data_IF_091122793889
#
_entry.id   IF_091122793889
#
_cell.length_a   1.000
_cell.length_b   1.000
_cell.length_c   1.000
_cell.angle_alpha   90.00
_cell.angle_beta   90.00
_cell.angle_gamma   90.00
#
_symmetry.space_group_name_H-M   'P 1'
#
loop_
_entity.id
_entity.type
_entity.pdbx_description
1 polymer ?
#
# COMPACT_ATOMS: atom_id res chain seq x y z
N UNK A 1 -15.33 -25.65 -16.87
CA UNK A 1 -15.35 -24.38 -16.10
C UNK A 1 -15.40 -23.30 -15.99
N UNK A 2 -15.36 -22.08 -16.39
CA UNK A 2 -14.76 -21.03 -16.56
C UNK A 2 -14.76 -20.09 -15.46
N UNK A 3 -14.21 -19.38 -14.92
CA UNK A 3 -13.78 -18.50 -13.53
C UNK A 3 -13.07 -17.06 -14.06
N UNK A 4 -13.43 -16.39 -13.75
CA UNK A 4 -12.67 -14.67 -13.73
C UNK A 4 -12.10 -14.24 -12.29
N UNK A 5 -11.37 -13.02 -12.27
CA UNK A 5 -10.79 -12.43 -11.47
C UNK A 5 -12.63 -11.89 -10.43
N UNK A 6 -12.92 -11.72 -11.15
CA UNK A 6 -14.35 -11.08 -10.60
C UNK A 6 -15.77 -11.16 -10.32
N UNK A 7 -15.91 -12.58 -10.62
CA UNK A 7 -17.10 -13.31 -9.75
C UNK A 7 -17.82 -13.02 -8.26
N UNK A 8 -18.71 -12.11 -8.08
CA UNK A 8 -19.79 -12.30 -6.85
C UNK A 8 -20.00 -13.86 -6.46
N UNK A 9 -19.17 -15.09 -7.50
CA UNK A 9 -19.12 -16.33 -7.25
C UNK A 9 -17.68 -17.07 -6.96
N UNK A 10 -16.75 -15.97 -6.96
CA UNK A 10 -15.54 -16.11 -5.78
C UNK A 10 -16.48 -16.30 -3.69
N UNK A 11 -17.57 -17.14 -3.90
CA UNK A 11 -17.46 -17.28 -2.59
C UNK A 11 -16.38 -18.02 -2.03
N UNK A 12 -15.12 -17.72 -1.82
CA UNK A 12 -14.93 -18.00 -0.76
C UNK A 12 -15.56 -18.17 0.71
N UNK A 13 -16.51 -18.86 0.66
CA UNK A 13 -16.89 -19.60 2.01
C UNK A 13 -15.21 -20.14 2.57
N UNK A 14 -14.53 -19.20 2.92
CA UNK A 14 -13.12 -19.48 4.15
C UNK A 14 -13.63 -19.90 4.96
N UNK A 15 -15.05 -19.83 5.36
CA UNK A 15 -15.78 -20.59 6.51
C UNK A 15 -17.27 -20.54 6.56
N UNK A 16 -17.98 -22.18 6.15
CA UNK A 16 -19.34 -22.17 6.23
C UNK A 16 -20.38 -21.71 7.09
N UNK A 17 -19.84 -20.89 7.84
CA UNK A 17 -19.97 -20.72 9.21
C UNK A 17 -20.53 -18.44 9.05
N UNK A 18 -20.16 -17.97 8.29
CA UNK A 18 -20.00 -16.64 8.31
C UNK A 18 -20.46 -15.67 7.12
N UNK A 19 -22.20 -15.55 6.78
CA UNK A 19 -22.55 -15.18 5.95
C UNK A 19 -22.34 -13.49 5.63
N UNK A 20 -21.17 -13.17 5.98
CA UNK A 20 -20.98 -11.55 5.95
C UNK A 20 -20.06 -11.26 4.38
N UNK A 21 -19.82 -10.00 3.94
CA UNK A 21 -19.32 -9.59 2.91
C UNK A 21 -17.70 -9.35 3.57
N UNK A 22 -16.96 -9.84 2.28
CA UNK A 22 -15.25 -10.10 2.82
C UNK A 22 -14.50 -8.96 3.57
N UNK A 23 -14.99 -7.78 3.62
CA UNK A 23 -14.49 -6.80 4.65
C UNK A 23 -14.56 -6.96 5.27
N UNK A 24 -16.04 -7.25 5.90
CA UNK A 24 -16.73 -7.74 7.35
C UNK A 24 -15.83 -8.64 8.16
N UNK A 25 -14.83 -9.63 7.73
CA UNK A 25 -14.39 -10.84 8.29
C UNK A 25 -12.97 -9.45 8.76
N UNK A 26 -11.88 -8.80 8.23
CA UNK A 26 -10.68 -8.42 8.44
C UNK A 26 -11.54 -6.98 9.26
N UNK A 27 -12.53 -6.42 8.85
CA UNK A 27 -12.83 -5.26 9.55
C UNK A 27 -13.48 -6.02 11.18
N UNK A 28 -14.24 -7.03 11.21
CA UNK A 28 -14.42 -7.47 12.52
C UNK A 28 -13.50 -7.59 13.47
N UNK A 29 -12.34 -8.29 13.34
CA UNK A 29 -10.86 -8.74 13.32
C UNK A 29 -10.11 -7.51 14.08
N UNK A 30 -10.27 -6.43 13.19
CA UNK A 30 -9.68 -5.31 13.68
C UNK A 30 -9.93 -4.05 14.41
N UNK A 31 -11.43 -4.19 14.93
CA UNK A 31 -12.19 -3.42 15.25
C UNK A 31 -12.28 -4.24 16.55
N UNK A 32 -12.03 -5.21 16.82
CA UNK A 32 -11.89 -5.62 17.99
C UNK A 32 -10.21 -5.76 18.80
N UNK A 33 -9.14 -5.35 17.94
CA UNK A 33 -7.92 -5.11 18.05
C UNK A 33 -7.66 -3.82 18.01
N UNK A 34 -8.48 -2.87 17.95
CA UNK A 34 -8.00 -1.10 18.15
C UNK A 34 -8.05 -0.70 19.92
N UNK A 35 -7.71 -1.68 20.65
CA UNK A 35 -7.83 -1.53 22.10
C UNK A 35 -6.70 -2.23 22.48
N UNK A 36 -5.71 -2.66 21.95
CA UNK A 36 -4.47 -3.61 22.03
C UNK A 36 -2.91 -2.19 22.07
N UNK A 37 -2.25 -2.37 23.07
CA UNK A 37 -0.94 -1.51 22.93
C UNK A 37 -0.40 -1.57 21.76
N UNK A 38 0.22 -0.49 21.25
CA UNK A 38 1.82 -0.68 20.42
C UNK A 38 3.13 -1.03 20.86
N UNK A 39 3.67 -1.96 20.15
CA UNK A 39 5.26 -2.72 20.66
C UNK A 39 5.66 -1.54 20.36
N UNK A 40 6.85 -1.39 21.18
CA UNK A 40 8.04 -1.19 20.90
C UNK A 40 8.59 -1.01 19.40
N UNK A 41 8.73 0.00 18.73
CA UNK A 41 9.08 -0.21 17.52
C UNK A 41 10.90 -0.11 17.04
N UNK A 42 11.20 -1.80 16.90
CA UNK A 42 12.41 -1.95 16.24
C UNK A 42 12.89 -1.61 15.01
N UNK A 43 14.06 -1.17 14.93
CA UNK A 43 14.73 -0.71 14.06
C UNK A 43 15.79 -1.13 13.21
N UNK A 44 15.13 -2.70 12.79
CA UNK A 44 15.76 -3.77 12.26
C UNK A 44 15.62 -3.39 10.18
N UNK A 45 16.54 -3.99 9.64
CA UNK A 45 16.53 -4.08 8.05
C UNK A 45 16.58 -5.65 7.74
N UNK A 46 15.53 -5.91 6.99
CA UNK A 46 15.41 -7.15 6.40
C UNK A 46 16.45 -7.28 5.34
N UNK A 47 17.43 -7.51 4.60
CA UNK A 47 18.59 -7.56 3.32
C UNK A 47 18.48 -8.44 2.35
N UNK A 48 17.76 -9.31 2.72
CA UNK A 48 17.60 -10.68 2.20
C UNK A 48 16.52 -11.57 2.54
N UNK A 49 15.50 -11.83 1.54
CA UNK A 49 14.62 -13.12 1.58
C UNK A 49 14.85 -13.98 0.16
N UNK A 50 14.41 -15.40 0.81
CA UNK A 50 14.39 -16.79 -0.13
C UNK A 50 13.39 -17.23 0.41
N UNK A 51 12.49 -17.21 -0.32
CA UNK A 51 11.49 -17.75 -0.40
C UNK A 51 10.81 -19.06 -1.08
N UNK A 52 10.30 -20.12 -0.48
CA UNK A 52 9.95 -21.07 -1.07
C UNK A 52 8.44 -21.20 -0.88
N UNK A 53 7.65 -20.65 -2.28
CA UNK A 53 6.06 -20.42 -2.05
C UNK A 53 5.57 -21.74 -2.67
N UNK A 54 4.35 -22.58 -1.67
CA UNK A 54 3.47 -23.10 -2.96
C UNK A 54 2.19 -22.84 -2.37
N UNK A 55 1.42 -22.91 -3.34
CA UNK A 55 -0.12 -22.94 -3.42
C UNK A 55 -0.82 -23.78 -3.96
N UNK A 56 -2.01 -24.70 -2.85
CA UNK A 56 -2.42 -25.58 -3.08
C UNK A 56 -4.13 -25.02 -1.98
N UNK A 57 -4.55 -25.85 -1.49
CA UNK A 57 -5.78 -25.44 -0.74
C UNK A 57 -5.30 -23.75 0.05
N UNK A 58 -4.18 -24.03 1.03
CA UNK A 58 -3.16 -23.07 1.60
C UNK A 58 -2.27 -22.13 0.52
N UNK A 59 -2.18 -21.38 1.44
CA UNK A 59 -0.32 -20.69 0.83
C UNK A 59 0.79 -21.46 1.67
N UNK A 60 1.24 -22.46 1.80
CA UNK A 60 2.51 -22.50 2.15
C UNK A 60 3.86 -21.84 2.17
N UNK A 61 4.62 -21.41 2.96
CA UNK A 61 5.72 -20.72 2.77
C UNK A 61 6.74 -20.86 3.63
N UNK A 62 7.87 -21.68 3.28
CA UNK A 62 9.34 -21.59 3.95
C UNK A 62 9.98 -20.45 3.38
N UNK A 63 10.50 -19.49 4.41
CA UNK A 63 11.18 -18.48 4.12
C UNK A 63 12.23 -18.24 4.86
N UNK A 64 13.78 -18.12 4.25
CA UNK A 64 14.84 -17.56 4.95
C UNK A 64 14.79 -16.19 4.51
N UNK A 65 14.81 -15.33 5.77
CA UNK A 65 15.33 -14.05 5.84
C UNK A 65 16.47 -13.70 6.40
N UNK A 66 17.37 -12.74 6.47
CA UNK A 66 18.63 -12.10 7.05
C UNK A 66 17.69 -10.51 7.29
N UNK A 67 18.27 -10.64 9.12
CA UNK A 67 18.22 -9.31 9.54
C UNK A 67 19.44 -9.02 9.69
N UNK A 68 19.42 -7.25 10.03
CA UNK A 68 19.99 -6.43 10.37
C UNK A 68 19.75 -5.67 11.37
N UNK A 69 20.56 -5.87 12.81
CA UNK A 69 20.01 -4.79 13.57
C UNK A 69 20.62 -3.14 13.64
N UNK A 70 20.06 -2.74 13.12
CA UNK A 70 20.03 -1.06 13.20
C UNK A 70 19.85 0.07 14.50
N UNK A 71 19.54 -0.83 15.38
CA UNK A 71 19.37 -0.35 16.82
C UNK A 71 20.88 -0.17 17.54
N UNK A 72 21.06 0.88 18.09
CA UNK A 72 21.83 1.13 18.96
C UNK A 72 22.70 0.25 20.38
N UNK A 73 21.54 -0.35 20.83
CA UNK A 73 21.28 -1.75 21.31
C UNK A 73 21.70 -3.23 20.75
N UNK A 74 21.91 -4.22 21.51
CA UNK A 74 22.03 -5.33 21.34
C UNK A 74 20.23 -6.23 21.32
N UNK A 75 19.78 -6.69 20.43
CA UNK A 75 18.65 -7.07 20.66
C UNK A 75 18.31 -8.94 21.27
N UNK A 76 18.02 -9.26 22.42
CA UNK A 76 17.64 -10.40 22.78
C UNK A 76 16.36 -10.83 21.95
N UNK A 77 15.46 -10.27 21.08
CA UNK A 77 14.31 -10.57 20.54
C UNK A 77 14.20 -9.76 19.23
N UNK A 78 13.32 -10.71 18.39
CA UNK A 78 12.77 -9.70 17.29
C UNK A 78 11.63 -9.84 17.02
N UNK A 79 10.90 -8.32 16.52
CA UNK A 79 9.48 -8.67 16.40
C UNK A 79 9.12 -8.45 14.97
N UNK A 80 8.40 -8.82 14.80
CA UNK A 80 7.95 -8.68 13.04
C UNK A 80 6.15 -8.81 13.11
N UNK A 81 5.71 -7.95 11.88
CA UNK A 81 4.45 -8.33 11.31
C UNK A 81 4.17 -9.30 10.11
N UNK A 82 3.37 -10.08 10.69
CA UNK A 82 2.88 -11.39 9.37
C UNK A 82 1.51 -11.90 9.61
N UNK A 83 0.69 -11.24 8.72
CA UNK A 83 -0.75 -11.42 8.58
C UNK A 83 -1.54 -12.29 9.39
N UNK A 84 -2.05 -12.12 10.44
CA UNK A 84 -2.58 -13.56 11.28
C UNK A 84 -3.30 -14.64 10.74
N UNK A 85 -3.77 -14.62 9.31
CA UNK A 85 -4.47 -15.38 8.80
C UNK A 85 -3.02 -16.31 8.72
N UNK A 86 -1.99 -16.35 8.35
CA UNK A 86 -0.92 -16.97 8.09
C UNK A 86 -0.42 -17.49 9.39
N UNK A 87 -0.16 -19.01 10.23
CA UNK A 87 -0.12 -19.68 11.25
C UNK A 87 1.33 -20.03 11.05
N UNK A 88 2.35 -19.45 11.71
CA UNK A 88 3.61 -19.87 12.16
C UNK A 88 3.86 -20.98 12.69
N UNK A 89 4.71 -22.12 11.94
CA UNK A 89 4.16 -23.40 12.28
C UNK A 89 6.25 -23.87 13.42
N UNK A 90 6.95 -22.78 12.31
CA UNK A 90 8.22 -23.35 12.77
C UNK A 90 9.16 -22.16 12.82
N UNK A 91 10.26 -21.89 13.60
CA UNK A 91 11.32 -20.80 13.42
C UNK A 91 12.19 -21.57 13.82
N UNK A 92 13.78 -20.81 13.19
CA UNK A 92 14.72 -21.63 13.61
C UNK A 92 16.22 -20.84 12.91
N UNK A 93 17.39 -20.86 13.66
CA UNK A 93 18.35 -20.28 13.34
C UNK A 93 19.86 -21.27 12.91
N UNK A 94 20.10 -21.16 12.27
CA UNK A 94 21.51 -22.06 12.04
C UNK A 94 21.01 -23.71 12.49
N UNK A 95 19.84 -24.37 11.90
CA UNK A 95 19.24 -25.14 12.20
C UNK A 95 18.87 -25.47 13.81
N UNK A 96 18.74 -24.21 14.72
CA UNK A 96 18.44 -24.69 15.81
C UNK A 96 17.27 -23.76 15.65
N UNK A 97 16.10 -24.62 16.43
CA UNK A 97 14.98 -24.77 16.95
C UNK A 97 14.80 -22.59 17.66
N UNK A 98 13.79 -22.08 17.48
CA UNK A 98 13.52 -20.75 18.32
C UNK A 98 12.41 -21.04 19.20
N UNK A 99 12.41 -20.43 19.98
CA UNK A 99 10.82 -19.91 20.34
C UNK A 99 10.33 -19.06 20.67
N UNK A 100 9.12 -18.70 19.82
CA UNK A 100 8.58 -17.82 19.12
C UNK A 100 6.89 -17.62 20.24
N UNK A 101 6.19 -16.51 20.04
CA UNK A 101 5.23 -16.13 19.80
C UNK A 101 4.57 -15.47 18.59
N UNK A 102 2.96 -15.98 18.29
CA UNK A 102 2.43 -15.06 16.98
C UNK A 102 1.47 -14.83 18.32
N UNK A 103 0.78 -13.56 18.13
CA UNK A 103 -0.34 -12.90 18.93
C UNK A 103 -0.81 -12.12 17.69
N UNK A 104 -1.85 -12.10 17.37
CA UNK A 104 -2.73 -11.26 16.37
C UNK A 104 -1.47 -10.95 15.02
N UNK A 105 -1.57 -10.15 14.53
CA UNK A 105 -0.23 -9.89 13.41
C UNK A 105 0.83 -9.41 13.50
N UNK A 106 1.35 -10.21 15.02
CA UNK A 106 2.54 -9.84 15.32
C UNK A 106 3.20 -11.21 15.72
N UNK A 107 4.16 -11.44 15.02
CA UNK A 107 5.14 -12.21 15.54
C UNK A 107 6.71 -11.66 16.45
N UNK A 108 7.00 -12.29 17.30
CA UNK A 108 7.92 -12.30 18.64
C UNK A 108 8.92 -13.51 18.11
N UNK A 109 9.79 -13.43 18.09
CA UNK A 109 11.04 -14.27 18.09
C UNK A 109 12.25 -14.33 19.04
N UNK A 110 12.27 -14.98 19.51
CA UNK A 110 13.18 -15.28 20.75
C UNK A 110 14.78 -15.76 20.10
N UNK A 111 15.43 -14.74 20.04
CA UNK A 111 17.31 -15.31 19.90
C UNK A 111 18.06 -15.77 20.75
N UNK A 112 18.93 -16.86 20.41
CA UNK A 112 19.31 -18.25 20.94
C UNK A 112 21.03 -17.02 21.55
N UNK A 113 21.18 -16.03 21.19
CA UNK A 113 21.96 -14.94 21.95
C UNK A 113 21.48 -13.56 20.88
N UNK A 114 22.03 -12.39 22.29
CA UNK A 114 21.83 -11.46 21.56
C UNK A 114 22.49 -10.99 20.29
N UNK A 115 21.74 -10.53 19.47
CA UNK A 115 22.27 -9.21 18.26
C UNK A 115 23.00 -8.09 18.07
N UNK A 116 24.18 -8.04 18.02
CA UNK A 116 24.94 -6.82 18.13
C UNK A 116 24.40 -6.11 17.46
N UNK A 117 24.66 -3.93 17.51
CA UNK A 117 24.30 -3.48 16.77
C UNK A 117 25.27 -3.47 15.50
N UNK A 118 24.93 -3.35 14.39
CA UNK A 118 24.83 -3.25 12.56
C UNK A 118 25.46 -4.67 12.05
N UNK A 119 25.36 -5.90 13.54
CA UNK A 119 25.12 -8.10 12.80
C UNK A 119 24.11 -7.81 12.58
N UNK A 120 24.43 -9.28 12.03
CA UNK A 120 23.36 -9.48 10.92
C UNK A 120 23.28 -11.13 11.43
N UNK A 121 21.75 -11.58 11.27
CA UNK A 121 21.31 -12.78 11.97
C UNK A 121 20.48 -13.72 10.44
N UNK A 122 20.34 -14.88 10.36
CA UNK A 122 19.47 -15.71 9.37
C UNK A 122 18.40 -16.13 10.10
N UNK A 123 17.16 -15.98 9.99
CA UNK A 123 16.11 -16.80 10.46
C UNK A 123 15.37 -17.65 9.55
N UNK A 124 15.08 -19.09 9.78
CA UNK A 124 13.98 -19.54 8.69
C UNK A 124 12.79 -19.27 9.60
N UNK A 125 11.98 -19.35 9.14
CA UNK A 125 10.25 -19.42 9.25
C UNK A 125 9.24 -20.18 8.33
N UNK A 126 8.71 -20.86 8.49
CA UNK A 126 7.95 -21.80 8.21
C UNK A 126 6.40 -21.55 9.09
N UNK A 127 5.44 -20.92 7.38
CA UNK A 127 4.05 -21.01 8.05
C UNK A 127 3.37 -21.15 6.73
N UNK A 128 1.63 -21.65 7.06
CA UNK A 128 0.85 -21.50 6.24
C UNK A 128 -0.18 -20.97 6.57
N UNK A 129 -1.52 -20.93 5.83
CA UNK A 129 -2.63 -20.25 5.95
C UNK A 129 -4.08 -19.93 5.27
N UNK A 130 -4.60 -19.09 5.20
CA UNK A 130 -5.30 -18.25 4.26
C UNK A 130 -4.75 -17.09 4.25
N UNK A 131 -4.92 -16.47 2.87
CA UNK A 131 -4.77 -14.94 2.80
C UNK A 131 -6.14 -14.37 3.30
N UNK A 132 -5.63 -12.90 3.84
CA UNK A 132 -6.75 -11.85 3.67
C UNK A 132 -7.87 -12.39 2.42
N UNK A 133 -9.33 -11.85 2.71
CA UNK A 133 -10.41 -11.98 1.57
C UNK A 133 -10.15 -11.26 0.52
N UNK A 134 -9.32 -10.07 0.77
CA UNK A 134 -8.98 -8.66 -0.15
C UNK A 134 -7.59 -8.95 -0.62
N UNK A 135 -6.96 -10.15 -0.36
CA UNK A 135 -5.80 -10.43 -0.66
C UNK A 135 -5.53 -12.05 -0.83
N UNK A 136 -6.75 -12.22 -1.71
CA UNK A 136 -6.78 -13.89 -2.07
C UNK A 136 -5.33 -14.57 -2.56
N UNK A 137 -5.20 -15.95 -1.94
CA UNK A 137 -4.34 -16.54 -2.31
C UNK A 137 -4.76 -18.28 -2.48
N UNK A 138 -4.95 -18.75 -3.21
CA UNK A 138 -5.51 -20.24 -3.30
C UNK A 138 -4.95 -20.69 -4.79
N UNK A 139 -5.74 -21.89 -4.97
CA UNK A 139 -5.06 -23.05 -6.22
C UNK A 139 -5.96 -22.28 -7.65
N UNK A 140 -6.29 -21.47 -7.66
CA UNK A 140 -7.17 -19.87 -8.59
C UNK A 140 -6.52 -19.29 -9.26
N UNK A 141 -6.23 -18.06 -7.75
CA UNK A 141 -5.77 -17.01 -8.32
C UNK A 141 -5.16 -15.96 -6.97
N UNK A 142 -4.42 -15.52 -7.06
CA UNK A 142 -2.94 -15.01 -6.26
C UNK A 142 -2.93 -13.51 -6.45
N UNK A 143 -3.40 -12.70 -5.61
CA UNK A 143 -2.90 -11.24 -5.37
C UNK A 143 -2.31 -10.77 -3.94
N UNK A 144 -0.87 -11.09 -3.71
CA UNK A 144 -0.21 -10.77 -2.51
C UNK A 144 0.65 -9.39 -2.87
N UNK A 145 0.43 -8.33 -2.82
CA UNK A 145 1.20 -7.54 -3.09
C UNK A 145 2.20 -6.81 -1.63
N UNK A 146 3.11 -6.13 -2.47
CA UNK A 146 3.73 -5.78 -1.47
C UNK A 146 4.07 -5.45 -0.50
N UNK A 147 2.97 -4.57 -0.27
CA UNK A 147 2.45 -3.30 0.98
C UNK A 147 1.52 -3.97 2.32
N UNK A 148 1.38 -5.81 1.93
CA UNK A 148 0.32 -6.12 2.47
C UNK A 148 1.29 -7.46 2.77
N UNK A 149 1.19 -7.76 4.57
CA UNK A 149 2.37 -8.17 5.22
C UNK A 149 2.13 -10.03 5.52
N UNK A 150 2.44 -10.44 4.03
CA UNK A 150 2.42 -12.00 3.63
C UNK A 150 3.82 -12.23 3.41
N UNK A 151 4.39 -11.46 3.38
CA UNK A 151 5.46 -11.85 3.91
C UNK A 151 6.71 -11.35 5.65
N UNK A 152 6.97 -11.97 5.79
CA UNK A 152 7.47 -11.49 7.36
C UNK A 152 8.27 -10.06 7.39
N UNK A 153 7.58 -8.98 8.02
CA UNK A 153 7.54 -7.68 7.38
C UNK A 153 8.59 -6.61 8.81
N UNK A 154 9.67 -6.52 8.64
CA UNK A 154 9.78 -5.54 9.49
C UNK A 154 9.14 -3.96 10.48
N UNK A 155 8.11 -3.77 9.35
CA UNK A 155 7.37 -2.46 10.29
C UNK A 155 6.16 -3.40 10.64
N UNK A 156 6.97 -3.34 12.28
CA UNK A 156 5.78 -3.95 13.01
C UNK A 156 4.12 -2.66 13.46
N UNK A 157 3.24 -3.67 12.37
CA UNK A 157 2.29 -2.83 12.55
C UNK A 157 1.20 -3.95 12.04
N UNK A 158 -0.09 -4.01 12.77
CA UNK A 158 -1.13 -4.16 11.82
C UNK A 158 -1.55 -4.41 10.45
N UNK A 159 -2.01 -5.59 9.99
CA UNK A 159 -1.97 -5.49 8.21
C UNK A 159 -2.92 -4.11 8.04
N UNK A 160 -3.89 -4.36 8.88
CA UNK A 160 -5.41 -2.93 8.53
C UNK A 160 -5.02 -2.51 9.93
N UNK A 161 -5.78 -1.28 9.62
CA UNK A 161 -6.23 -0.65 11.03
C UNK A 161 -7.91 0.25 11.04
N UNK A 162 -8.55 -0.17 11.99
CA UNK A 162 -9.95 0.40 12.10
C UNK A 162 -10.03 1.88 12.10
N UNK A 163 -10.94 2.60 11.46
CA UNK A 163 -10.87 3.93 11.71
C UNK A 163 -12.19 4.47 11.59
N UNK A 164 -12.41 5.67 11.80
CA UNK A 164 -13.97 6.56 11.95
C UNK A 164 -14.43 6.54 10.29
N UNK A 165 -13.30 6.21 9.14
CA UNK A 165 -14.00 6.35 7.72
C UNK A 165 -13.51 4.68 7.63
N UNK A 166 -13.46 3.35 8.19
CA UNK A 166 -13.51 2.17 7.84
C UNK A 166 -12.52 1.60 8.15
N UNK A 167 -12.27 0.32 7.90
CA UNK A 167 -11.09 -0.52 7.37
C UNK A 167 -9.84 0.51 6.75
N UNK A 168 -9.08 0.59 7.00
CA UNK A 168 -7.50 0.91 5.95
C UNK A 168 -6.43 0.09 5.69
N UNK A 169 -5.95 0.24 5.21
CA UNK A 169 -4.44 -0.83 5.28
C UNK A 169 -3.59 0.00 5.70
N UNK A 170 -2.61 -0.55 6.35
CA UNK A 170 -1.22 -0.05 7.30
C UNK A 170 -0.39 -0.62 5.90
N UNK A 171 0.56 0.25 5.76
CA UNK A 171 1.40 0.09 4.69
C UNK A 171 3.00 -0.78 5.08
N UNK A 172 3.01 -1.96 4.29
CA UNK A 172 3.91 -2.73 5.05
C UNK A 172 5.03 -2.54 3.80
N UNK A 173 5.11 -1.66 3.42
CA UNK A 173 6.06 -2.04 2.54
C UNK A 173 7.82 -1.53 3.13
N UNK A 174 8.67 -1.79 2.30
CA UNK A 174 10.25 -1.91 2.88
C UNK A 174 10.78 -0.67 2.71
N UNK A 175 11.63 -0.34 3.88
CA UNK A 175 12.24 1.03 4.13
C UNK A 175 13.61 0.64 3.54
N UNK A 176 14.13 -0.41 2.82
CA UNK A 176 15.55 -0.87 2.61
C UNK A 176 15.15 -1.87 1.23
N UNK A 177 16.72 -1.73 0.31
CA UNK A 177 16.68 -2.88 -0.07
C UNK A 177 16.69 -4.25 0.27
N UNK A 178 16.75 -4.91 -0.50
CA UNK A 178 16.59 -6.66 -0.47
C UNK A 178 16.74 -7.16 -1.12
N UNK A 179 17.90 -7.95 -1.29
CA UNK A 179 17.80 -9.50 -2.41
C UNK A 179 17.02 -10.63 -1.89
N UNK A 180 16.04 -10.77 -3.19
CA UNK A 180 14.63 -11.22 -3.27
C UNK A 180 15.46 -12.79 -4.26
N UNK A 181 14.87 -13.99 -3.58
CA UNK A 181 14.88 -15.10 -4.66
C UNK A 181 13.63 -15.54 -4.14
N UNK A 182 12.77 -16.04 -5.14
CA UNK A 182 11.39 -16.95 -4.95
C UNK A 182 11.30 -18.01 -5.72
N UNK A 183 11.27 -19.02 -5.23
CA UNK A 183 10.86 -20.42 -5.67
C UNK A 183 9.24 -20.67 -5.51
N UNK A 184 8.68 -20.96 -6.83
CA UNK A 184 6.83 -20.96 -7.13
C UNK A 184 6.46 -22.20 -7.35
N UNK A 185 5.75 -22.71 -6.28
CA UNK A 185 5.09 -24.20 -7.01
C UNK A 185 3.36 -23.88 -7.13
N UNK A 186 3.05 -23.36 -7.82
CA UNK A 186 1.46 -22.69 -7.80
C UNK A 186 0.76 -22.54 -9.26
N UNK A 187 -0.73 -22.15 -9.09
CA UNK A 187 -0.91 -21.46 -10.40
C UNK A 187 -0.02 -21.16 -10.81
N UNK A 188 -0.15 -20.65 -12.78
CA UNK A 188 0.32 -20.40 -13.22
C UNK A 188 -0.35 -19.82 -14.69
N UNK A 189 0.19 -18.39 -15.50
CA UNK A 189 1.85 -17.49 -15.03
C UNK A 189 1.38 -16.61 -14.12
N UNK A 190 3.10 -16.71 -13.49
CA UNK A 190 3.25 -15.64 -12.20
C UNK A 190 3.55 -14.32 -12.43
N UNK A 191 2.91 -13.57 -12.16
CA UNK A 191 3.71 -12.02 -12.35
C UNK A 191 4.10 -11.49 -10.95
N UNK A 192 5.48 -10.31 -10.86
CA UNK A 192 5.75 -10.04 -9.93
C UNK A 192 7.16 -9.24 -10.33
N UNK A 193 7.25 -8.55 -9.23
CA UNK A 193 8.34 -7.40 -9.88
C UNK A 193 9.49 -7.81 -9.71
N UNK A 194 10.20 -8.82 -9.76
CA UNK A 194 11.45 -9.36 -9.85
C UNK A 194 11.86 -10.39 -11.10
N UNK A 195 12.89 -10.69 -11.96
CA UNK A 195 12.68 -11.40 -13.50
C UNK A 195 12.88 -13.24 -12.75
N UNK A 196 12.03 -12.97 -13.81
CA UNK A 196 12.70 -14.92 -13.81
C UNK A 196 13.32 -15.54 -14.41
N UNK A 197 14.01 -16.39 -13.30
CA UNK A 197 15.67 -16.59 -14.02
C UNK A 197 15.36 -18.45 -14.10
N UNK A 198 14.21 -18.91 -14.10
CA UNK A 198 14.46 -20.46 -14.16
C UNK A 198 12.73 -20.73 -14.24
N UNK A 199 12.80 -22.36 -14.54
CA UNK A 199 11.46 -22.58 -14.68
C UNK A 199 10.38 -22.27 -13.61
N UNK A 200 10.56 -22.62 -12.26
CA UNK A 200 9.86 -22.02 -11.57
C UNK A 200 10.72 -21.16 -10.26
N UNK A 201 11.81 -20.33 -10.65
CA UNK A 201 12.39 -19.26 -9.67
C UNK A 201 12.82 -18.35 -10.26
N UNK A 202 12.56 -16.87 -9.57
CA UNK A 202 12.94 -15.72 -9.91
C UNK A 202 13.51 -14.97 -8.90
N UNK A 203 14.34 -14.05 -9.43
CA UNK A 203 14.86 -13.87 -8.58
C UNK A 203 15.63 -12.14 -8.90
N UNK A 204 15.78 -11.03 -8.14
CA UNK A 204 15.88 -9.67 -8.14
C UNK A 204 16.29 -8.90 -6.97
N UNK A 205 16.36 -7.84 -6.93
CA UNK A 205 16.17 -6.02 -5.67
C UNK A 205 15.09 -5.87 -5.29
N UNK A 206 14.17 -5.41 -4.38
CA UNK A 206 13.66 -4.35 -4.21
C UNK A 206 13.61 -3.55 -2.88
N UNK A 207 13.82 -2.13 -2.81
CA UNK A 207 13.22 -1.84 -1.99
C UNK A 207 11.98 -1.23 -1.40
N UNK A 208 11.18 -1.60 -1.80
CA UNK A 208 9.53 -1.85 -1.28
C UNK A 208 9.35 -3.04 -0.83
N UNK A 209 9.25 -4.01 -1.41
CA UNK A 209 9.25 -5.65 -1.21
C UNK A 209 8.15 -6.27 -2.68
N UNK A 210 7.72 -7.63 -2.20
CA UNK A 210 7.94 -8.59 -3.43
C UNK A 210 6.33 -7.84 -3.89
N UNK A 211 5.24 -8.39 -5.07
CA UNK A 211 4.06 -8.35 -5.22
C UNK A 211 4.21 -9.59 -6.26
N UNK A 212 3.32 -10.62 -5.79
CA UNK A 212 3.05 -12.13 -6.69
C UNK A 212 1.25 -11.73 -6.78
N UNK A 213 1.38 -11.81 -8.63
CA UNK A 213 0.14 -11.94 -9.02
C UNK A 213 0.13 -13.43 -10.11
N UNK A 214 -1.39 -13.84 -10.06
CA UNK A 214 -1.57 -15.07 -10.48
C UNK A 214 -2.88 -15.14 -10.64
N UNK A 215 -3.26 -15.40 -12.24
CA UNK A 215 -4.93 -15.95 -12.27
C UNK A 215 -5.54 -15.85 -14.12
N UNK A 216 -6.32 -15.79 -14.39
CA UNK A 216 -7.08 -15.53 -15.48
C UNK A 216 -6.89 -13.99 -16.23
N UNK A 217 -5.39 -13.94 -16.67
CA UNK A 217 -4.76 -12.85 -17.19
C UNK A 217 -4.66 -12.34 -18.29
N UNK A 218 -5.26 -11.33 -18.75
CA UNK A 218 -4.75 -10.90 -20.09
C UNK A 218 -3.63 -9.87 -19.59
N UNK A 219 -2.40 -9.99 -20.66
CA UNK A 219 -0.87 -9.60 -20.71
C UNK A 219 -0.66 -8.64 -21.87
N UNK A 220 0.03 -7.72 -21.69
CA UNK A 220 0.64 -6.79 -22.96
C UNK A 220 2.26 -7.05 -22.42
N UNK A 221 2.77 -7.17 -23.20
CA UNK A 221 4.23 -7.18 -23.45
C UNK A 221 4.92 -6.35 -24.62
N UNK A 222 5.47 -5.70 -23.82
CA UNK A 222 6.32 -4.26 -24.95
C UNK A 222 7.10 -4.70 -25.32
N UNK A 223 7.57 -5.37 -26.70
CA UNK A 223 9.17 -5.76 -26.46
C UNK A 223 9.97 -4.97 -26.29
N UNK A 224 9.72 -3.63 -26.67
CA UNK A 224 10.90 -2.29 -26.97
C UNK A 224 10.61 -1.71 -25.59
N UNK A 225 10.41 -1.17 -24.55
CA UNK A 225 10.34 -0.51 -23.44
C UNK A 225 10.27 -1.51 -22.02
N UNK A 226 10.03 -2.80 -22.50
CA UNK A 226 10.05 -3.78 -21.34
C UNK A 226 8.65 -3.71 -20.17
N UNK A 227 8.00 -2.88 -20.62
CA UNK A 227 6.69 -2.84 -19.68
C UNK A 227 5.40 -3.78 -20.10
N UNK A 228 5.25 -4.87 -18.98
CA UNK A 228 4.26 -5.25 -18.65
C UNK A 228 3.47 -5.15 -17.66
N UNK A 229 1.92 -5.17 -18.76
CA UNK A 229 0.72 -4.61 -18.30
C UNK A 229 -0.50 -6.09 -18.07
N UNK A 230 -0.49 -6.01 -16.99
CA UNK A 230 -1.35 -7.12 -16.49
C UNK A 230 -2.62 -6.97 -15.81
N UNK A 231 -3.76 -7.66 -16.42
CA UNK A 231 -4.94 -6.89 -15.80
C UNK A 231 -5.98 -8.42 -16.45
N UNK A 232 -7.31 -8.52 -15.59
CA UNK A 232 -8.16 -9.51 -15.86
C UNK A 232 -8.77 -10.09 -17.37
N UNK A 233 -8.67 -10.86 -17.93
CA UNK A 233 -9.07 -11.10 -19.02
C UNK A 233 -10.41 -10.72 -19.86
N UNK A 234 -11.34 -10.44 -18.94
CA UNK A 234 -12.26 -9.55 -19.63
C UNK A 234 -12.51 -8.39 -19.66
N UNK A 235 -11.16 -7.58 -19.55
CA UNK A 235 -10.80 -5.98 -19.37
C UNK A 235 -9.87 -5.84 -20.75
N UNK A 236 -10.09 -6.54 -21.44
CA UNK A 236 -8.92 -6.82 -22.78
C UNK A 236 -9.02 -5.12 -23.69
N UNK A 237 -10.24 -4.11 -23.53
CA UNK A 237 -10.37 -3.18 -23.64
C UNK A 237 -9.17 -2.11 -23.21
N UNK A 238 -8.82 -2.14 -22.28
CA UNK A 238 -7.65 -1.38 -21.74
C UNK A 238 -6.10 -1.60 -22.24
N UNK A 239 -5.92 -2.61 -23.19
CA UNK A 239 -4.94 -2.81 -23.84
C UNK A 239 -4.78 -1.74 -25.23
N UNK A 240 -5.41 -1.32 -25.47
CA UNK A 240 -5.26 0.08 -26.22
C UNK A 240 -5.43 1.23 -25.65
N UNK A 241 -6.02 1.41 -24.61
CA UNK A 241 -6.37 2.47 -23.73
C UNK A 241 -4.52 2.77 -23.00
N UNK A 242 -3.83 1.71 -23.16
CA UNK A 242 -2.74 2.10 -22.14
C UNK A 242 -1.83 2.88 -22.37
N UNK A 243 -1.46 2.78 -23.74
CA UNK A 243 -0.62 4.33 -24.35
C UNK A 243 -0.98 5.71 -23.82
N UNK A 244 -2.00 5.85 -23.49
CA UNK A 244 -3.03 7.30 -23.05
C UNK A 244 -2.58 6.87 -22.07
N UNK A 245 -2.80 6.23 -21.34
CA UNK A 245 -2.73 5.98 -19.48
C UNK A 245 -1.64 6.37 -19.07
N UNK A 246 -0.78 5.59 -20.17
CA UNK A 246 1.08 5.63 -19.77
C UNK A 246 1.27 6.91 -19.39
N UNK A 247 0.81 7.68 -20.80
CA UNK A 247 1.73 9.26 -21.02
C UNK A 247 0.61 10.18 -19.67
N UNK A 248 -0.32 9.86 -19.70
CA UNK A 248 -1.01 10.88 -18.65
C UNK A 248 -0.51 10.87 -17.36
N UNK A 249 -0.41 9.34 -17.05
CA UNK A 249 0.15 9.48 -15.36
C UNK A 249 1.79 9.61 -15.40
N UNK A 250 2.44 9.54 -16.44
CA UNK A 250 3.67 9.76 -16.85
C UNK A 250 3.88 11.14 -16.29
N UNK A 251 2.74 12.12 -16.64
CA UNK A 251 2.84 13.42 -16.32
C UNK A 251 2.30 13.92 -15.08
N UNK A 252 1.56 13.56 -14.32
CA UNK A 252 0.79 13.62 -12.83
C UNK A 252 2.03 13.02 -12.14
N UNK A 253 2.44 11.64 -12.63
CA UNK A 253 3.51 11.17 -11.69
C UNK A 253 4.70 11.98 -11.66
N UNK A 254 5.74 12.89 -12.55
CA UNK A 254 6.49 13.65 -12.79
C UNK A 254 6.45 14.86 -12.30
N UNK A 255 5.04 15.86 -12.08
CA UNK A 255 4.90 16.94 -11.55
C UNK A 255 4.75 16.74 -10.33
N UNK A 256 4.35 15.62 -9.41
CA UNK A 256 4.01 14.97 -8.34
C UNK A 256 5.32 15.70 -7.49
N UNK A 257 6.11 14.36 -8.19
CA UNK A 257 7.38 14.30 -7.49
C UNK A 257 8.17 15.22 -7.89
N UNK A 258 8.21 16.01 -8.91
CA UNK A 258 9.17 17.40 -8.98
C UNK A 258 8.76 18.47 -7.56
N UNK A 259 7.23 18.25 -7.94
CA UNK A 259 6.53 19.78 -6.82
C UNK A 259 7.13 18.59 -4.98
N UNK A 260 7.28 17.76 -5.05
CA UNK A 260 7.19 17.21 -3.65
C UNK A 260 8.55 16.65 -3.56
N UNK A 261 9.97 17.17 -4.49
CA UNK A 261 10.90 16.46 -4.15
C UNK A 261 11.78 14.86 -4.05
N UNK A 262 10.11 13.90 -4.55
CA UNK A 262 10.06 12.82 -4.80
C UNK A 262 11.15 11.94 -5.83
N UNK A 263 11.53 10.72 -5.53
CA UNK A 263 12.67 10.56 -6.73
C UNK A 263 11.98 9.81 -8.05
N UNK A 264 11.34 10.30 -8.88
CA UNK A 264 11.23 9.42 -9.78
C UNK A 264 12.01 8.97 -11.27
N UNK A 265 11.91 7.53 -11.17
CA UNK A 265 12.79 6.77 -12.29
C UNK A 265 11.98 6.52 -13.37
N UNK A 266 11.00 7.61 -13.66
CA UNK A 266 10.45 6.69 -14.78
C UNK A 266 9.21 5.67 -14.30
N UNK A 267 8.28 5.57 -15.67
CA UNK A 267 7.24 5.08 -15.48
C UNK A 267 7.29 3.29 -15.29
N UNK A 268 7.24 2.72 -14.08
CA UNK A 268 7.25 1.34 -13.96
C UNK A 268 7.15 0.61 -14.86
N UNK A 269 7.70 -0.63 -14.65
CA UNK A 269 7.68 -2.21 -15.81
C UNK A 269 6.99 -2.92 -15.39
N UNK A 270 6.25 -2.97 -14.25
CA UNK A 270 4.97 -3.82 -14.42
C UNK A 270 4.04 -3.11 -13.74
N UNK A 271 3.14 -2.92 -14.98
CA UNK A 271 1.51 -2.69 -14.41
C UNK A 271 0.65 -3.83 -14.17
N UNK A 272 0.14 -3.37 -12.48
CA UNK A 272 -0.93 -4.53 -12.33
C UNK A 272 -2.21 -3.53 -12.06
N UNK A 273 -3.19 -3.82 -13.35
CA UNK A 273 -4.41 -3.48 -13.07
C UNK A 273 -5.91 -4.59 -12.31
N UNK A 274 -6.49 -4.57 -11.04
CA UNK A 274 -7.14 -5.23 -9.99
C UNK A 274 -8.17 -4.53 -10.00
N UNK A 275 -9.14 -5.98 -9.95
CA UNK A 275 -10.43 -5.54 -9.06
C UNK A 275 -9.80 -5.41 -7.25
N UNK A 276 -10.64 -4.08 -7.07
CA UNK A 276 -10.71 -4.07 -5.73
C UNK A 276 -11.28 -4.77 -4.76
N UNK A 277 -11.15 -5.42 -4.57
CA UNK A 277 -12.28 -7.07 -3.71
C UNK A 277 -12.98 -6.28 -2.02
N UNK A 278 -12.95 -4.85 -2.26
CA UNK A 278 -12.82 -3.98 -0.94
C UNK A 278 -12.24 -3.91 0.09
N UNK A 279 -11.75 -2.37 0.19
CA UNK A 279 -11.78 -1.56 1.65
C UNK A 279 -12.30 -0.30 1.62
N UNK A 280 -13.40 0.03 1.73
CA UNK A 280 -14.36 1.23 1.61
C UNK A 280 -14.08 2.02 0.22
N UNK A 281 -15.17 1.55 -0.36
CA UNK A 281 -14.95 2.18 -2.20
C UNK A 281 -15.08 3.24 -2.04
N UNK A 282 -15.31 4.08 -1.19
CA UNK A 282 -15.10 6.00 -1.13
C UNK A 282 -13.72 5.79 -0.79
N UNK A 283 -12.72 5.52 0.03
CA UNK A 283 -11.28 6.39 0.08
C UNK A 283 -10.72 5.90 -0.80
N UNK A 284 -10.34 6.83 -1.89
CA UNK A 284 -9.26 7.43 -2.99
C UNK A 284 -8.37 6.95 -3.01
N UNK A 285 -7.76 6.74 -1.48
CA UNK A 285 -6.37 6.61 -1.12
C UNK A 285 -5.95 4.71 -1.29
N UNK A 286 -7.06 4.32 -1.34
CA UNK A 286 -7.11 3.14 -1.35
C UNK A 286 -7.22 2.26 -2.79
N UNK A 287 -7.04 2.97 -3.81
CA UNK A 287 -7.01 2.81 -5.29
C UNK A 287 -5.60 2.64 -5.73
N UNK A 288 -4.69 3.06 -5.46
CA UNK A 288 -3.29 3.28 -6.25
C UNK A 288 -2.25 2.79 -5.16
N UNK A 289 -1.38 1.94 -5.44
CA UNK A 289 0.23 1.84 -4.82
C UNK A 289 1.27 1.61 -5.66
N UNK A 290 2.02 2.60 -5.62
CA UNK A 290 3.13 2.91 -6.43
C UNK A 290 4.34 2.67 -5.40
N UNK A 291 5.12 1.50 -6.14
CA UNK A 291 6.37 1.40 -6.40
C UNK A 291 7.12 1.92 -6.97
N UNK A 292 8.83 2.06 -7.22
CA UNK A 292 9.52 2.70 -8.27
C UNK A 292 9.22 1.08 -9.69
N UNK A 293 9.52 0.04 -8.88
CA UNK A 293 9.60 -1.25 -9.87
C UNK A 293 8.70 -1.37 -10.26
N UNK A 294 6.96 -1.19 -9.29
CA UNK A 294 5.94 -1.43 -10.04
C UNK A 294 4.25 -0.43 -9.83
N UNK A 295 3.33 -0.89 -10.48
CA UNK A 295 2.44 0.22 -10.05
C UNK A 295 1.04 -0.88 -9.83
N UNK A 296 0.18 -0.74 -8.93
CA UNK A 296 -0.88 -1.60 -8.67
C UNK A 296 -1.72 -0.28 -8.80
N UNK A 297 -2.86 -0.29 -9.68
CA UNK A 297 -4.34 0.10 -9.81
C UNK A 297 -5.12 -0.82 -9.75
N UNK A 298 -6.20 0.03 -8.80
CA UNK A 298 -7.57 -0.94 -8.02
C UNK A 298 -8.75 -0.76 -8.83
N UNK A 299 -9.44 -1.02 -9.14
CA UNK A 299 -11.08 -0.49 -9.31
C UNK A 299 -12.18 -1.45 -8.54
N UNK A 300 -13.11 -1.08 -8.12
CA UNK A 300 -14.32 -1.51 -7.34
C UNK A 300 -14.88 -2.16 -9.11
N UNK A 301 -14.95 -1.60 -9.77
CA UNK A 301 -15.55 -2.70 -11.09
C UNK A 301 -15.26 -3.62 -11.35
N UNK A 302 -16.05 -4.77 -11.26
CA UNK A 302 -15.92 -6.38 -11.64
C UNK A 302 -15.93 -6.78 -13.13
N UNK A 303 -16.66 -5.76 -13.82
CA UNK A 303 -16.85 -6.26 -15.48
C UNK A 303 -16.66 -5.29 -15.96
N UNK A 304 -15.41 -5.44 -17.45
CA UNK A 304 -15.49 -4.05 -18.21
C UNK A 304 -14.79 -2.70 -17.87
N UNK A 305 -13.80 -3.28 -16.96
CA UNK A 305 -13.17 -2.02 -16.07
C UNK A 305 -12.69 -1.33 -17.06
N UNK A 306 -12.74 0.18 -17.06
CA UNK A 306 -11.68 1.30 -17.18
C UNK A 306 -11.04 1.58 -17.04
N UNK A 307 -9.65 1.31 -17.14
CA UNK A 307 -8.04 1.95 -16.67
C UNK A 307 -8.10 3.25 -16.93
N UNK A 308 -8.46 4.00 -17.72
CA UNK A 308 -8.81 5.80 -17.34
C UNK A 308 -10.42 5.94 -16.49
N UNK A 309 -9.86 6.26 -15.77
CA UNK A 309 -11.75 6.47 -15.05
C UNK A 309 -12.42 7.91 -16.05
N UNK A 310 -13.71 7.79 -15.93
CA UNK A 310 -14.76 8.46 -16.71
C UNK A 310 -14.66 10.09 -16.09
N UNK A 311 -14.31 10.53 -14.76
CA UNK A 311 -14.02 11.56 -14.20
C UNK A 311 -12.68 11.49 -14.04
N UNK A 312 -11.85 12.49 -14.81
CA UNK A 312 -9.78 12.77 -14.57
C UNK A 312 -9.94 13.11 -13.26
N UNK A 313 -10.33 14.22 -12.67
CA UNK A 313 -10.02 14.72 -11.79
C UNK A 313 -9.69 13.43 -10.53
N UNK A 314 -11.29 12.82 -10.66
CA UNK A 314 -10.58 11.67 -9.18
C UNK A 314 -9.53 10.97 -9.31
N UNK A 315 -8.56 10.77 -10.42
CA UNK A 315 -7.75 10.32 -11.29
C UNK A 315 -6.52 10.91 -10.26
N UNK A 316 -6.37 11.77 -10.15
CA UNK A 316 -5.39 12.66 -9.55
C UNK A 316 -5.39 12.76 -8.09
N UNK A 317 -6.75 12.28 -7.41
CA UNK A 317 -6.99 12.14 -6.32
C UNK A 317 -6.64 10.59 -5.50
N UNK A 318 -6.46 9.27 -6.27
CA UNK A 318 -5.77 8.41 -6.52
C UNK A 318 -4.66 8.28 -6.10
N UNK A 319 -3.88 9.09 -7.03
CA UNK A 319 -2.50 9.23 -7.71
C UNK A 319 -1.80 9.96 -6.47
N UNK A 320 -2.20 11.06 -5.63
CA UNK A 320 -1.15 12.06 -4.84
C UNK A 320 -0.92 10.99 -3.58
N UNK A 321 -2.17 10.51 -3.23
CA UNK A 321 -1.34 9.64 -1.30
C UNK A 321 -0.14 8.29 -1.82
N UNK A 322 -0.59 7.87 -3.38
CA UNK A 322 0.36 7.18 -3.49
C UNK A 322 1.72 7.70 -4.26
N UNK A 323 1.61 8.64 -4.28
CA UNK A 323 3.10 9.33 -4.69
C UNK A 323 3.74 9.84 -3.76
N UNK A 324 2.80 10.64 -2.49
CA UNK A 324 3.49 11.33 -1.48
C UNK A 324 3.69 10.11 -0.12
N UNK A 325 2.93 10.64 0.83
CA UNK A 325 3.21 9.58 1.91
C UNK A 325 3.17 8.27 2.27
N UNK A 326 2.34 7.77 0.86
CA UNK A 326 2.48 6.44 1.10
C UNK A 326 3.83 5.69 0.22
N UNK A 327 4.74 6.20 -0.61
CA UNK A 327 5.56 6.16 -1.44
C UNK A 327 7.08 6.23 -0.54
N UNK A 328 6.94 7.60 0.80
CA UNK A 328 7.70 7.87 1.59
C UNK A 328 7.72 6.52 3.04
N UNK A 329 6.66 5.72 2.64
CA UNK A 329 6.10 5.05 3.92
C UNK A 329 5.90 5.81 5.45
N UNK A 330 5.56 6.51 5.25
CA UNK A 330 4.55 7.29 6.30
C UNK A 330 3.68 6.47 7.20
N UNK A 331 3.40 6.90 8.31
CA UNK A 331 2.93 5.96 9.17
C UNK A 331 1.48 6.81 9.46
N UNK A 332 0.01 6.00 9.22
CA UNK A 332 -1.08 7.05 9.66
C UNK A 332 -1.38 7.34 11.03
N UNK A 333 -0.94 8.49 11.58
CA UNK A 333 -1.28 9.03 13.02
C UNK A 333 -2.94 9.53 13.08
N UNK A 334 -3.20 10.23 11.87
CA UNK A 334 -4.29 11.31 11.37
C UNK A 334 -4.79 10.75 10.48
N UNK A 335 -5.56 9.81 10.15
CA UNK A 335 -6.52 9.94 8.50
C UNK A 335 -6.90 10.61 7.79
N UNK A 336 -7.61 11.65 8.80
CA UNK A 336 -8.61 13.08 8.28
C UNK A 336 -7.51 14.15 8.08
N UNK A 337 -6.26 14.00 8.46
CA UNK A 337 -5.33 15.13 8.30
C UNK A 337 -5.08 14.37 6.88
N UNK A 338 -3.97 13.45 6.26
CA UNK A 338 -3.91 13.00 5.40
C UNK A 338 -4.09 13.19 4.32
N UNK A 339 -5.95 12.68 4.68
CA UNK A 339 -7.01 13.04 3.54
C UNK A 339 -7.27 14.36 3.11
N UNK A 340 -7.30 15.27 4.23
CA UNK A 340 -7.85 16.62 3.67
C UNK A 340 -6.43 17.18 2.81
N UNK A 341 -5.09 16.85 3.21
CA UNK A 341 -3.92 16.87 2.13
C UNK A 341 -3.63 16.51 0.99
N UNK A 342 -4.36 15.04 0.88
CA UNK A 342 -4.53 14.60 -0.55
C UNK A 342 -5.53 15.49 -1.30
N UNK A 343 -6.86 15.86 -0.92
CA UNK A 343 -7.88 15.95 -1.09
C UNK A 343 -7.42 17.71 -1.68
N UNK A 344 -6.48 18.27 -0.75
CA UNK A 344 -6.60 19.89 -1.34
C UNK A 344 -5.63 20.11 -2.49
N UNK A 345 -4.35 18.82 -2.55
CA UNK A 345 -3.11 19.33 -3.12
C UNK A 345 -3.33 18.61 -4.84
N UNK A 346 -4.75 17.42 -4.91
CA UNK A 346 -5.71 16.84 -5.99
C UNK A 346 -5.90 18.25 -6.99
N UNK A 347 -6.88 18.75 -5.85
CA UNK A 347 -7.71 19.76 -6.01
C UNK A 347 -6.98 21.01 -7.31
N UNK A 348 -5.82 20.98 -6.23
CA UNK A 348 -5.00 22.38 -6.86
C UNK A 348 -4.11 22.18 -7.62
N UNK A 349 -3.57 20.22 -7.95
CA UNK A 349 -3.49 20.57 -9.02
C UNK A 349 -4.18 20.17 -10.72
N UNK A 350 -5.18 19.79 -10.45
CA UNK A 350 -6.16 19.88 -11.35
C UNK A 350 -6.93 21.20 -11.81
N UNK A 351 -6.71 22.21 -10.95
CA UNK A 351 -6.90 23.61 -11.37
C UNK A 351 -5.76 24.06 -12.28
N UNK A 352 -4.46 23.40 -11.72
CA UNK A 352 -3.46 24.16 -12.68
C UNK A 352 -3.65 23.51 -14.26
N UNK A 353 -3.74 22.37 -14.01
CA UNK A 353 -3.82 21.61 -15.18
C UNK A 353 -5.35 21.90 -16.56
N UNK A 354 -5.54 23.09 -15.86
CA UNK A 354 -7.05 22.59 -16.61
C UNK A 354 -7.84 21.66 -16.15
N UNK A 355 -7.87 20.33 -15.54
CA UNK A 355 -8.62 19.10 -15.15
C UNK A 355 -10.06 19.86 -14.82
N UNK A 356 -11.09 19.56 -15.22
CA UNK A 356 -12.52 20.11 -14.58
C UNK A 356 -12.87 19.37 -13.48
N UNK A 357 -12.39 20.07 -12.24
CA UNK A 357 -13.00 19.47 -11.27
C UNK A 357 -13.59 20.64 -10.35
N UNK A 358 -15.28 20.36 -9.79
CA UNK A 358 -15.74 20.97 -8.76
C UNK A 358 -15.69 20.97 -7.49
N UNK A 359 -14.30 20.14 -6.77
CA UNK A 359 -14.41 20.15 -5.53
C UNK A 359 -15.38 19.29 -4.80
N UNK A 360 -16.04 18.12 -5.15
CA UNK A 360 -16.90 17.37 -5.02
C UNK A 360 -15.66 16.71 -4.03
N UNK A 361 -14.72 15.73 -3.91
CA UNK A 361 -14.00 15.19 -3.37
C UNK A 361 -13.02 15.98 -2.26
N UNK A 362 -13.14 17.57 -2.15
CA UNK A 362 -12.90 17.92 -0.62
C UNK A 362 -13.77 18.29 0.38
N UNK A 363 -13.20 17.99 1.82
CA UNK A 363 -14.21 17.68 2.64
C UNK A 363 -15.82 18.79 2.68
N UNK A 364 -16.92 18.35 2.52
CA UNK A 364 -18.23 18.64 2.97
C UNK A 364 -17.95 19.36 4.37
N UNK A 365 -18.17 21.01 4.17
CA UNK A 365 -18.32 21.69 5.59
C UNK A 365 -19.72 21.78 5.98
N UNK A 366 -20.57 20.90 6.48
CA UNK A 366 -21.97 20.75 6.81
C UNK A 366 -22.56 21.66 8.33
N UNK A 367 -21.35 22.08 9.19
CA UNK A 367 -21.47 22.17 10.25
C UNK A 367 -19.88 22.25 10.76
N UNK A 368 -19.80 23.83 10.92
CA UNK A 368 -18.29 24.18 11.97
C UNK A 368 -18.64 23.50 13.58
N UNK A 369 -17.74 22.67 13.83
CA UNK A 369 -18.29 21.70 15.07
C UNK A 369 -17.13 21.83 16.07
N UNK A 370 -15.82 22.03 15.52
CA UNK A 370 -14.54 21.60 16.13
C UNK A 370 -13.88 22.67 15.74
N UNK A 371 -12.58 22.85 16.66
CA UNK A 371 -11.27 23.58 15.41
C UNK A 371 -10.88 23.05 14.07
N UNK A 372 -10.94 22.02 14.57
CA UNK A 372 -10.19 20.96 13.51
C UNK A 372 -11.63 21.27 11.59
N UNK A 373 -12.52 21.43 12.17
CA UNK A 373 -13.58 21.93 10.93
C UNK A 373 -13.27 23.22 10.72
N UNK A 374 -12.63 23.83 11.39
CA UNK A 374 -12.66 25.45 11.32
C UNK A 374 -11.30 25.54 10.29
N UNK A 375 -10.04 25.06 11.16
CA UNK A 375 -8.90 24.85 9.84
C UNK A 375 -9.48 24.30 8.54
N UNK A 376 -9.99 23.12 8.60
CA UNK A 376 -10.74 22.08 6.94
C UNK A 376 -11.02 23.22 6.28
N UNK A 377 -12.08 24.53 6.90
CA UNK A 377 -13.18 25.09 6.16
C UNK A 377 -12.66 26.21 5.65
N UNK A 378 -11.31 27.01 6.63
CA UNK A 378 -10.30 27.62 5.95
C UNK A 378 -9.39 27.56 5.04
N UNK A 379 -8.97 26.47 4.83
CA UNK A 379 -8.00 25.54 3.99
C UNK A 379 -8.93 25.87 2.46
N UNK A 380 -10.09 25.20 2.70
CA UNK A 380 -10.86 24.84 1.56
C UNK A 380 -11.63 26.02 0.80
N UNK A 381 -12.00 27.02 1.60
CA UNK A 381 -12.70 28.15 1.10
C UNK A 381 -11.46 28.85 0.34
N UNK A 382 -10.29 29.28 0.98
CA UNK A 382 -8.91 29.66 0.37
C UNK A 382 -8.34 28.97 -0.95
N UNK A 383 -8.51 27.38 -0.85
CA UNK A 383 -7.82 26.93 -2.40
C UNK A 383 -9.45 27.37 -3.16
N UNK A 384 -10.05 27.70 -3.30
CA UNK A 384 -11.25 27.51 -4.07
C UNK A 384 -11.27 29.14 -4.06
N UNK A 385 -10.88 29.99 -4.13
CA UNK A 385 -10.75 31.49 -4.24
C UNK A 385 -9.27 31.95 -4.49
N UNK A 386 -8.61 31.74 -4.14
CA UNK A 386 -6.97 32.16 -4.28
C UNK A 386 -6.89 32.07 -5.55
N UNK A 387 -6.38 32.27 -6.57
CA UNK A 387 -6.47 32.61 -7.86
C UNK A 387 -4.51 32.17 -8.12
N UNK A 388 -3.84 32.35 -7.16
CA UNK A 388 -2.34 32.36 -7.53
C UNK A 388 -2.18 30.84 -7.48
N UNK A 389 -1.93 30.05 -8.36
CA UNK A 389 -1.41 28.54 -8.45
C UNK A 389 0.18 28.09 -7.08
N UNK A 390 0.77 29.28 -7.60
CA UNK A 390 2.13 29.16 -7.41
C UNK A 390 2.54 29.29 -5.53
N UNK A 391 0.90 30.20 -5.02
CA UNK A 391 1.00 30.17 -3.13
C UNK A 391 0.63 29.20 -3.27
N UNK A 392 -0.64 28.06 -4.00
CA UNK A 392 -1.13 26.97 -3.54
C UNK A 392 -0.32 26.27 -3.00
N UNK A 393 0.74 25.73 -4.25
CA UNK A 393 1.68 24.93 -4.29
C UNK A 393 2.61 24.97 -3.17
N UNK A 394 3.14 26.16 -3.13
CA UNK A 394 3.78 26.51 -1.69
C UNK A 394 3.44 25.88 -0.58
N UNK A 395 2.01 26.33 -0.12
CA UNK A 395 1.25 25.83 0.66
C UNK A 395 1.12 24.44 1.27
N UNK A 396 1.13 23.69 -0.55
CA UNK A 396 0.74 22.26 -0.37
C UNK A 396 2.77 21.81 0.03
N UNK A 397 3.74 22.42 -0.33
CA UNK A 397 5.04 22.09 -0.29
C UNK A 397 5.17 22.13 1.36
N UNK A 398 4.65 23.14 1.79
CA UNK A 398 5.27 23.40 3.23
C UNK A 398 4.40 22.44 4.11
N UNK A 399 3.34 22.43 3.73
CA UNK A 399 2.36 21.32 4.77
C UNK A 399 2.78 19.55 4.51
N UNK A 400 3.55 19.32 3.21
CA UNK A 400 4.03 18.08 3.34
C UNK A 400 5.67 17.78 3.98
N UNK A 401 5.48 19.16 4.02
CA UNK A 401 7.41 18.92 4.66
C UNK A 401 6.84 18.65 6.60
N UNK A 402 6.01 19.23 6.67
CA UNK A 402 5.21 18.69 8.13
C UNK A 402 4.89 17.59 8.33
N UNK A 403 4.02 16.68 6.89
CA UNK A 403 4.09 15.68 6.68
C UNK A 403 5.27 14.47 6.75
N UNK A 404 6.39 14.65 5.89
CA UNK A 404 7.53 14.33 6.47
C UNK A 404 8.39 14.07 7.17
N UNK A 405 8.38 15.30 7.94
CA UNK A 405 8.57 15.21 9.65
C UNK A 405 8.13 14.56 10.53
N UNK A 406 7.52 13.54 10.18
CA UNK A 406 6.29 12.90 10.97
C UNK A 406 5.73 14.06 11.91
N UNK A 407 4.87 14.97 11.89
CA UNK A 407 3.49 15.34 12.18
C UNK A 407 2.85 15.72 11.25
N UNK A 408 1.89 15.30 12.07
CA UNK A 408 0.03 14.98 11.44
C UNK A 408 -0.69 15.92 12.55
N UNK A 409 -0.37 17.18 12.95
CA UNK A 409 -0.85 17.76 14.60
C UNK A 409 -1.34 19.07 13.37
N UNK A 410 -2.57 19.11 14.13
CA UNK A 410 -3.45 20.18 13.55
C UNK A 410 -3.52 21.52 14.21
N UNK A 411 -2.54 21.79 14.92
CA UNK A 411 -1.97 22.94 15.52
C UNK A 411 -1.17 23.46 14.68
N UNK A 412 0.13 22.53 14.08
CA UNK A 412 0.88 23.04 13.39
C UNK A 412 0.14 23.48 12.10
N UNK A 413 -0.50 22.52 11.29
CA UNK A 413 -1.36 22.60 10.39
C UNK A 413 -1.97 24.32 10.39
N UNK A 414 -2.63 25.09 11.78
CA UNK A 414 -3.27 25.90 11.84
C UNK A 414 -2.32 26.85 11.77
N UNK A 415 -1.24 27.20 12.38
CA UNK A 415 -0.21 28.06 12.65
C UNK A 415 0.67 28.04 11.07
N UNK A 416 0.81 26.96 9.78
CA UNK A 416 1.08 27.20 8.59
C UNK A 416 -0.03 27.83 8.12
N UNK A 417 -1.62 27.38 8.62
CA UNK A 417 -2.75 28.29 7.09
C UNK A 417 -2.59 29.53 7.90
N UNK A 418 -2.71 30.06 8.74
CA UNK A 418 -2.08 31.65 9.04
C UNK A 418 -1.09 32.25 8.85
N UNK A 419 -0.03 32.04 7.93
CA UNK A 419 0.54 32.35 7.67
C UNK A 419 0.63 32.74 5.79
N UNK A 420 -0.45 31.74 5.25
CA UNK A 420 -1.09 31.93 4.04
C UNK A 420 -2.33 33.15 3.97
N UNK A 421 -3.22 32.43 5.14
CA UNK A 421 -4.35 32.76 5.00
C UNK A 421 -4.96 33.78 6.05
N UNK A 422 -4.20 34.89 5.36
CA UNK A 422 -4.48 36.29 6.12
C UNK A 422 -5.69 36.65 6.19
N UNK A 423 -6.35 36.48 7.35
CA UNK A 423 -7.80 36.76 7.71
C UNK A 423 -7.89 38.49 7.44
N UNK A 424 -8.46 38.70 5.99
CA UNK A 424 -8.69 40.31 5.82
C UNK A 424 -9.82 40.01 6.36
N UNK A 425 -9.55 40.73 7.64
CA UNK A 425 -10.45 41.58 8.41
C UNK A 425 -11.30 42.77 7.45
N UNK A 426 -12.09 42.24 6.92
CA UNK A 426 -12.61 43.58 5.85
C UNK A 426 -12.97 44.62 6.89
N UNK A 427 -12.26 45.74 7.01
CA UNK A 427 -12.98 46.74 7.51
C UNK A 427 -13.57 48.04 6.53
#
# INVERSE_FOLDING_TARGET
MIYYFTLDRQIYISNSLLAGTRERVDETYYRALSHENSVPHQVIAITKYDVHMKIKRLVEIDTAITIVNNQKQPLDNISLSLYHGFKVIDVSSSHKKLSFQQKNDLLNIQLPSELPPKQSCQLSISYKGLSSPLFFANSRAVYLPYYFPWLPSSNVEPAFQYTKIGLIRNNHQWGNDAEITLTYDGPTPLYTNIKKVGSKKWHGRSSFGLSVVVGKIAEMNRKNDGTQFVQPMTWEKNMYQYPEFKEHTSHIMETISRNFHIPYEGFPKLVVFVPILSINDFAVEEYIWFASDHFIYGTSLQYQATILPQDEASYTYMLVPALTWKYKGIPIKDMEYLHLFDSVYAYVYNQQYGIPDDGSFLPRMDAIKSEKDQIKSSIVQWIKKEENVEMKNRFCQEWFQLIESGSQDWNELKKLVEQYIVIKEDL
#
